data_IF_740824349870
#
_entry.id   IF_740824349870
#
_cell.length_a   1.000
_cell.length_b   1.000
_cell.length_c   1.000
_cell.angle_alpha   90.00
_cell.angle_beta   90.00
_cell.angle_gamma   90.00
#
_symmetry.space_group_name_H-M   'P 1'
#
loop_
_entity.id
_entity.type
_entity.pdbx_description
1 polymer ?
#
# COMPACT_ATOMS: atom_id res chain seq x y z
N UNK A 1 -16.96 10.95 -3.21
CA UNK A 1 -16.67 9.44 -3.72
C UNK A 1 -18.16 9.56 -3.72
N UNK A 2 -18.33 9.06 -5.40
CA UNK A 2 -19.40 8.28 -5.89
C UNK A 2 -20.12 6.57 -5.28
N UNK A 3 -21.12 6.53 -5.76
CA UNK A 3 -21.78 4.94 -5.34
C UNK A 3 -21.12 3.98 -6.15
N UNK A 4 -20.82 4.45 -7.30
CA UNK A 4 -20.04 3.90 -8.95
C UNK A 4 -18.50 4.08 -8.39
N UNK A 5 -17.87 4.88 -7.84
CA UNK A 5 -16.48 5.46 -7.45
C UNK A 5 -16.53 3.89 -6.40
N UNK A 6 -17.17 3.89 -5.52
CA UNK A 6 -17.00 2.85 -4.52
C UNK A 6 -17.29 1.29 -4.58
N UNK A 7 -18.09 1.20 -5.93
CA UNK A 7 -18.21 -0.08 -6.49
C UNK A 7 -17.33 -0.69 -7.60
N UNK A 8 -16.91 0.64 -7.89
CA UNK A 8 -15.60 -0.09 -8.45
C UNK A 8 -14.59 -0.36 -7.86
N UNK A 9 -14.55 0.32 -6.86
CA UNK A 9 -13.06 -0.50 -5.49
C UNK A 9 -13.38 -0.95 -4.49
N UNK A 10 -14.56 -1.76 -4.88
CA UNK A 10 -14.54 -2.77 -3.94
C UNK A 10 -15.28 -2.03 -2.40
N UNK A 11 -15.26 -1.31 -2.27
CA UNK A 11 -15.95 -0.59 -0.86
C UNK A 11 -17.33 -1.00 -1.24
N UNK A 12 -18.30 -1.27 -1.81
CA UNK A 12 -19.53 -1.90 -1.84
C UNK A 12 -19.53 -2.90 -2.69
N UNK A 13 -20.52 -4.09 -2.32
CA UNK A 13 -20.73 -5.05 -2.81
C UNK A 13 -21.34 -5.27 -4.15
N UNK A 14 -22.25 -4.29 -4.12
CA UNK A 14 -23.21 -4.55 -5.64
C UNK A 14 -24.13 -3.24 -5.56
N UNK A 15 -24.00 -2.88 -6.75
CA UNK A 15 -25.45 -1.56 -6.86
C UNK A 15 -26.36 -1.86 -6.92
N UNK A 16 -26.47 -3.18 -7.33
CA UNK A 16 -27.84 -4.11 -7.91
C UNK A 16 -28.59 -4.65 -6.34
N UNK A 17 -29.36 -4.00 -5.97
CA UNK A 17 -30.25 -4.23 -4.82
C UNK A 17 -31.06 -5.54 -5.03
N UNK A 18 -30.48 -5.93 -3.79
CA UNK A 18 -31.60 -6.45 -3.22
C UNK A 18 -32.37 -6.37 -2.34
N UNK A 19 -33.51 -6.32 -1.51
CA UNK A 19 -34.33 -5.47 -0.82
C UNK A 19 -34.35 -4.63 0.15
N UNK A 20 -32.39 -4.46 0.60
CA UNK A 20 -31.84 -3.26 1.94
C UNK A 20 -31.08 -2.31 1.32
N UNK A 21 -31.03 -2.14 -0.12
CA UNK A 21 -30.90 -0.93 -0.79
C UNK A 21 -29.14 -0.80 -0.71
N UNK A 22 -28.35 -0.06 -1.08
CA UNK A 22 -27.03 0.38 -1.46
C UNK A 22 -26.57 0.60 0.29
N UNK A 23 -25.50 -0.23 1.04
CA UNK A 23 -24.80 -0.17 2.16
C UNK A 23 -24.12 0.72 1.90
N UNK A 24 -24.21 1.90 1.80
CA UNK A 24 -22.75 2.70 1.87
C UNK A 24 -21.81 2.57 3.35
N UNK A 25 -20.73 1.96 3.14
CA UNK A 25 -19.83 2.03 4.63
C UNK A 25 -19.62 3.21 4.85
N UNK A 26 -20.21 3.42 6.20
CA UNK A 26 -18.95 5.31 7.07
C UNK A 26 -17.73 4.76 7.50
N UNK A 27 -17.15 3.56 7.48
CA UNK A 27 -15.91 3.43 8.01
C UNK A 27 -14.86 3.71 7.07
N UNK A 28 -14.23 4.18 7.34
CA UNK A 28 -12.77 4.33 6.40
C UNK A 28 -11.95 2.90 5.71
N UNK A 29 -11.61 2.99 5.05
CA UNK A 29 -11.38 1.77 4.21
C UNK A 29 -9.99 1.50 5.10
N UNK A 30 -9.57 0.52 5.85
CA UNK A 30 -8.09 -0.05 5.96
C UNK A 30 -7.80 -0.86 5.42
N UNK A 31 -6.50 -1.22 4.89
CA UNK A 31 -5.59 -2.02 3.81
C UNK A 31 -4.66 -2.49 4.70
N UNK A 32 -4.19 -3.54 4.87
CA UNK A 32 -3.17 -3.94 5.59
C UNK A 32 -2.28 -5.22 4.72
N UNK A 33 -1.81 -4.86 3.48
CA UNK A 33 -1.23 -6.26 3.00
C UNK A 33 -0.42 -6.61 3.26
N UNK A 34 0.16 -7.60 3.18
CA UNK A 34 1.37 -8.95 3.82
C UNK A 34 2.50 -8.05 2.96
N UNK A 35 3.56 -8.24 3.42
CA UNK A 35 4.58 -7.80 2.47
C UNK A 35 5.31 -8.63 1.57
N UNK A 36 4.89 -10.00 1.11
CA UNK A 36 4.43 -11.25 -0.12
C UNK A 36 3.84 -10.64 -0.97
N UNK A 37 2.92 -9.93 -1.48
CA UNK A 37 1.81 -9.03 -2.02
C UNK A 37 2.51 -9.10 -3.21
N UNK A 38 1.94 -9.16 -4.48
CA UNK A 38 2.77 -9.24 -5.76
C UNK A 38 2.68 -7.69 -6.23
N UNK A 39 3.21 -6.79 -7.00
CA UNK A 39 2.98 -5.63 -7.55
C UNK A 39 1.64 -5.56 -7.96
N UNK A 40 0.74 -6.28 -8.94
CA UNK A 40 -0.31 -6.66 -9.30
C UNK A 40 -1.60 -6.45 -8.10
N UNK A 41 -1.26 -7.01 -7.31
CA UNK A 41 -2.18 -7.00 -5.62
C UNK A 41 -1.90 -5.38 -5.14
N UNK A 42 -0.69 -5.22 -4.97
CA UNK A 42 -0.87 -3.93 -4.38
C UNK A 42 -1.00 -2.39 -5.05
N UNK A 43 -0.20 -2.81 -6.12
CA UNK A 43 -0.76 -0.96 -7.20
C UNK A 43 -2.55 -1.52 -8.25
N UNK A 44 -2.48 -2.87 -8.41
CA UNK A 44 -3.24 -2.89 -9.36
C UNK A 44 -3.04 -3.43 -10.74
N UNK A 45 -3.83 -4.02 -11.27
CA UNK A 45 -3.45 -4.69 -12.97
C UNK A 45 -3.92 -5.91 -13.33
N UNK A 46 -3.18 -6.95 -13.40
CA UNK A 46 -3.53 -8.42 -13.98
C UNK A 46 -3.92 -7.84 -15.07
N UNK A 47 -4.87 -9.20 -15.60
CA UNK A 47 -5.50 -9.20 -17.04
C UNK A 47 -6.87 -8.60 -17.11
N UNK A 48 -7.58 -8.25 -16.23
CA UNK A 48 -9.05 -7.51 -15.74
C UNK A 48 -8.51 -6.20 -15.41
N UNK A 49 -7.48 -5.53 -15.58
CA UNK A 49 -7.04 -4.04 -15.29
C UNK A 49 -7.70 -3.82 -13.46
N UNK A 50 -7.83 -4.57 -12.67
CA UNK A 50 -8.38 -4.64 -11.40
C UNK A 50 -7.54 -3.37 -10.57
N UNK A 51 -7.67 -3.11 -9.36
CA UNK A 51 -7.46 -1.28 -8.59
C UNK A 51 -6.89 -2.67 -7.41
N UNK A 52 -5.88 -2.23 -6.91
CA UNK A 52 -4.76 -2.99 -6.07
C UNK A 52 -5.51 -2.10 -4.24
N UNK A 53 -4.38 -3.01 -3.76
CA UNK A 53 -4.50 -2.48 -1.98
C UNK A 53 -4.28 -0.75 -1.91
N UNK A 54 -3.79 -0.03 -2.97
CA UNK A 54 -3.42 1.19 -2.57
C UNK A 54 -4.77 1.88 -3.54
N UNK A 55 -5.82 1.25 -4.40
CA UNK A 55 -7.09 1.72 -4.68
C UNK A 55 -7.99 1.83 -3.88
N UNK A 56 -8.02 0.43 -3.09
CA UNK A 56 -8.99 0.01 -1.82
C UNK A 56 -8.65 0.97 -0.87
N UNK A 57 -7.13 1.49 -0.70
CA UNK A 57 -7.23 1.81 0.95
C UNK A 57 -7.75 3.75 0.50
N UNK A 58 -8.55 3.86 -0.58
CA UNK A 58 -9.22 5.22 -1.14
C UNK A 58 -9.58 5.80 -0.63
N UNK A 59 -9.05 6.97 0.11
CA UNK A 59 -10.38 8.08 1.47
C UNK A 59 -9.53 7.23 2.78
N UNK A 60 -9.06 6.27 2.86
CA UNK A 60 -8.76 5.66 3.99
C UNK A 60 -7.19 5.58 4.89
N UNK A 61 -6.51 4.53 4.47
CA UNK A 61 -5.46 3.36 5.64
C UNK A 61 -4.39 2.93 4.94
N UNK A 62 -3.60 3.02 4.01
CA UNK A 62 -2.48 1.84 3.90
C UNK A 62 -1.51 1.33 5.01
N UNK A 63 -1.60 0.59 5.57
CA UNK A 63 -0.72 0.18 6.56
C UNK A 63 0.59 -0.58 5.96
N UNK A 64 1.56 -0.70 5.84
CA UNK A 64 2.34 -1.56 5.25
C UNK A 64 3.46 -2.03 7.00
N UNK A 65 3.12 -3.37 7.49
CA UNK A 65 4.09 -4.06 8.20
C UNK A 65 5.41 -4.14 7.44
N UNK A 66 6.52 -4.31 8.63
CA UNK A 66 7.88 -4.84 7.77
C UNK A 66 8.01 -4.53 6.82
N UNK A 67 7.75 -2.77 6.20
CA UNK A 67 8.62 -1.93 5.13
C UNK A 67 9.17 -2.43 4.49
N UNK A 68 10.59 -2.68 4.99
CA UNK A 68 11.62 -3.24 4.06
C UNK A 68 11.65 -4.18 3.49
N UNK A 69 10.90 -5.63 3.98
CA UNK A 69 10.83 -6.58 3.74
C UNK A 69 10.34 -6.95 2.42
N UNK A 70 9.24 -5.58 1.61
CA UNK A 70 8.49 -5.87 0.72
C UNK A 70 9.71 -5.86 -0.64
N UNK A 71 9.30 -6.03 -1.90
CA UNK A 71 10.00 -5.90 -2.43
C UNK A 71 10.29 -4.70 -3.06
N UNK A 72 11.38 -4.58 -3.49
CA UNK A 72 11.75 -2.73 -3.62
C UNK A 72 10.87 -2.43 -4.76
N UNK A 73 10.94 -3.12 -6.24
CA UNK A 73 10.11 -2.59 -7.18
C UNK A 73 8.68 -2.10 -6.63
N UNK A 74 8.06 -2.93 -6.01
CA UNK A 74 6.75 -2.54 -5.34
C UNK A 74 6.65 -1.76 -4.19
N UNK A 75 7.41 -1.25 -3.62
CA UNK A 75 7.51 0.02 -3.17
C UNK A 75 8.03 1.41 -3.65
N UNK A 76 8.85 1.28 -4.71
CA UNK A 76 9.43 2.46 -5.39
C UNK A 76 7.67 2.78 -6.46
N UNK A 77 7.01 1.71 -6.79
CA UNK A 77 5.44 1.98 -7.86
C UNK A 77 4.31 2.80 -6.67
N UNK A 78 4.70 2.99 -5.18
CA UNK A 78 3.87 3.17 -4.45
C UNK A 78 4.39 5.16 -4.72
N UNK A 79 5.06 5.34 -5.03
CA UNK A 79 5.55 7.23 -5.19
C UNK A 79 4.97 7.65 -5.91
N UNK A 80 4.40 7.19 -7.27
CA UNK A 80 3.15 7.91 -7.78
C UNK A 80 1.83 8.22 -7.20
N UNK A 81 1.36 6.86 -6.75
CA UNK A 81 0.12 7.42 -6.23
C UNK A 81 -0.22 8.15 -5.11
N UNK A 82 0.94 7.85 -4.08
CA UNK A 82 1.03 8.84 -3.08
C UNK A 82 1.11 10.37 -3.74
N UNK A 83 2.02 10.57 -4.61
CA UNK A 83 2.25 12.59 -5.02
C UNK A 83 1.00 13.21 -5.42
N UNK A 84 0.27 12.12 -7.00
CA UNK A 84 -0.47 12.14 -7.32
C UNK A 84 -1.63 11.79 -6.72
N UNK A 85 -2.36 11.12 -6.22
CA UNK A 85 -3.55 10.31 -5.67
C UNK A 85 -4.66 9.78 -6.28
N UNK A 86 -3.61 9.29 -7.52
CA UNK A 86 -3.87 8.04 -8.48
C UNK A 86 -3.53 7.10 -9.18
N UNK A 87 -3.89 5.70 -9.74
CA UNK A 87 -3.00 4.81 -9.83
C UNK A 87 -3.40 4.88 -11.11
N UNK A 88 -2.46 4.45 -12.33
CA UNK A 88 -3.15 4.45 -13.81
C UNK A 88 -2.26 2.88 -14.07
N UNK A 89 -3.58 1.97 -14.39
CA UNK A 89 -3.33 0.47 -15.20
C UNK A 89 -3.55 0.88 -16.13
N UNK A 90 -2.43 0.62 -17.00
CA UNK A 90 -2.02 0.64 -18.60
C UNK A 90 -2.09 -1.09 -18.77
N UNK A 91 -3.04 -1.58 -19.82
CA UNK A 91 -2.80 -2.69 -20.57
C UNK A 91 -3.21 -2.48 -22.15
N UNK A 92 -2.58 -3.46 -23.14
CA UNK A 92 -2.67 -3.24 -24.85
C UNK A 92 -3.94 -2.93 -24.96
N UNK A 93 -5.53 -3.00 -24.35
CA UNK A 93 -6.15 -2.72 -24.66
C UNK A 93 -7.57 -1.98 -23.56
N UNK A 94 -6.99 -2.12 -22.80
CA UNK A 94 -7.38 -0.64 -21.68
C UNK A 94 -6.57 -0.17 -20.85
N UNK A 95 -6.88 1.29 -20.48
CA UNK A 95 -6.40 2.39 -19.28
C UNK A 95 -7.37 2.52 -19.00
N UNK A 96 -6.85 2.83 -17.75
CA UNK A 96 -7.83 2.72 -16.35
C UNK A 96 -7.06 3.35 -15.37
N UNK A 97 -7.71 4.41 -15.01
CA UNK A 97 -7.26 5.05 -13.54
C UNK A 97 -8.22 5.09 -12.36
N UNK A 98 -7.43 4.52 -11.19
CA UNK A 98 -8.03 4.63 -9.90
C UNK A 98 -8.11 5.61 -9.25
N UNK A 99 -8.60 5.87 -8.25
CA UNK A 99 -8.25 6.78 -7.49
C UNK A 99 -7.78 6.19 -5.79
N UNK A 100 -6.50 6.82 -5.62
CA UNK A 100 -5.63 6.15 -4.83
C UNK A 100 -5.27 7.26 -3.61
N UNK A 101 -6.14 8.43 -3.22
CA UNK A 101 -6.13 9.39 -1.99
C UNK A 101 -5.93 8.72 -0.63
N UNK A 102 -4.84 8.21 -0.25
CA UNK A 102 -4.71 7.33 1.07
C UNK A 102 -3.81 8.02 2.17
N UNK A 103 -3.63 7.96 3.77
CA UNK A 103 -2.67 8.47 4.45
C UNK A 103 -1.89 6.63 4.24
N UNK A 104 -0.11 6.80 4.31
CA UNK A 104 0.16 5.69 4.28
C UNK A 104 0.61 5.26 5.88
N UNK A 105 0.87 4.56 6.27
CA UNK A 105 1.38 4.32 7.20
C UNK A 105 1.92 3.11 7.43
N UNK A 106 3.52 3.01 7.89
CA UNK A 106 4.69 2.02 7.87
C UNK A 106 4.80 1.79 9.39
N UNK A 107 5.35 0.15 9.80
CA UNK A 107 6.23 -0.08 10.45
C UNK A 107 7.08 -0.56 10.13
N UNK A 108 8.62 -1.12 10.60
CA UNK A 108 9.48 -1.02 10.51
C UNK A 108 10.48 -1.88 12.05
N UNK A 109 10.84 -2.85 11.88
CA UNK A 109 12.01 -3.07 12.85
C UNK A 109 13.25 -1.90 13.32
N UNK A 110 14.27 -1.83 13.89
CA UNK A 110 15.07 -0.88 14.29
C UNK A 110 16.67 -1.45 13.79
N UNK A 111 16.53 -2.63 12.76
CA UNK A 111 17.45 -3.53 12.35
C UNK A 111 16.25 -4.81 11.98
N UNK A 112 17.36 -5.54 10.75
CA UNK A 112 16.88 -7.01 10.26
C UNK A 112 16.90 -7.77 11.39
N UNK A 113 17.56 -7.75 12.45
CA UNK A 113 17.50 -8.63 13.68
C UNK A 113 16.85 -8.42 15.00
N UNK A 114 16.31 -7.22 14.65
CA UNK A 114 15.28 -6.67 15.82
C UNK A 114 16.09 -6.39 17.03
N UNK A 115 17.73 -6.25 17.47
CA UNK A 115 17.61 -6.23 18.55
C UNK A 115 19.11 -4.66 18.23
N UNK A 116 18.78 -3.74 17.76
CA UNK A 116 19.44 -2.88 17.64
C UNK A 116 19.55 -2.39 18.56
N UNK A 117 18.10 -1.76 18.86
CA UNK A 117 17.95 -0.81 20.62
C UNK A 117 17.79 -1.30 21.45
N UNK A 118 18.35 -2.89 21.36
CA UNK A 118 17.93 -3.76 22.59
C UNK A 118 19.58 -3.89 23.55
N UNK A 119 19.56 -3.10 24.54
CA UNK A 119 20.75 -3.23 25.89
C UNK A 119 21.38 -4.40 25.98
N UNK A 120 20.30 -5.61 26.35
CA UNK A 120 20.59 -6.84 26.76
C UNK A 120 21.07 -8.01 25.34
N UNK A 121 20.93 -7.82 24.30
CA UNK A 121 20.89 -8.24 22.74
C UNK A 121 21.53 -7.64 22.19
N UNK A 122 22.70 -6.53 21.90
CA UNK A 122 23.03 -5.69 20.84
C UNK A 122 22.78 -6.29 19.67
N UNK A 123 22.71 -5.83 18.51
CA UNK A 123 23.41 -6.18 16.90
C UNK A 123 24.93 -6.21 17.21
N UNK A 124 25.27 -7.63 17.06
CA UNK A 124 26.67 -7.55 16.85
C UNK A 124 27.28 -7.15 15.73
N UNK A 125 26.04 -6.80 14.47
CA UNK A 125 26.45 -6.27 13.28
C UNK A 125 26.02 -4.88 12.64
N UNK A 126 26.20 -3.86 14.23
CA UNK A 126 25.88 -2.49 13.80
C UNK A 126 27.10 -1.92 13.20
N UNK A 127 26.99 -0.89 12.41
CA UNK A 127 25.99 -0.38 11.66
C UNK A 127 25.19 -1.06 10.31
N UNK A 128 26.29 -2.30 9.80
CA UNK A 128 26.29 -2.93 8.61
C UNK A 128 24.46 -2.97 8.42
N UNK A 129 24.26 -4.13 9.73
CA UNK A 129 22.69 -4.47 9.99
C UNK A 129 21.85 -3.31 9.42
N UNK A 130 21.56 -2.56 10.28
CA UNK A 130 21.15 -0.64 9.75
C UNK A 130 20.92 -0.69 8.79
N UNK A 131 22.04 -0.64 8.08
CA UNK A 131 21.85 -0.09 6.55
C UNK A 131 22.13 -0.66 5.68
N UNK A 132 22.21 -2.14 5.81
CA UNK A 132 21.62 -3.25 4.56
C UNK A 132 20.35 -3.53 4.98
N UNK A 133 19.39 -3.17 5.64
CA UNK A 133 17.95 -3.24 5.84
C UNK A 133 17.76 -1.99 5.85
N UNK A 134 17.86 -0.89 6.04
CA UNK A 134 17.08 0.20 5.43
C UNK A 134 17.51 1.04 4.01
N UNK A 135 18.60 -0.20 3.28
CA UNK A 135 19.07 0.34 2.02
C UNK A 135 17.65 -0.37 1.24
N UNK A 136 17.43 -0.92 1.59
CA UNK A 136 15.79 -2.16 0.44
C UNK A 136 14.81 -0.94 0.39
N UNK A 137 14.41 0.43 0.99
CA UNK A 137 13.88 1.40 0.84
C UNK A 137 14.65 2.49 0.15
N UNK A 138 14.17 2.94 -1.11
CA UNK A 138 14.48 4.09 -1.42
C UNK A 138 14.77 5.25 -0.91
N UNK A 139 15.63 6.24 -1.08
CA UNK A 139 15.62 7.40 -0.25
C UNK A 139 14.72 8.66 -0.62
N UNK A 140 13.83 8.78 -2.41
CA UNK A 140 13.04 9.31 -2.63
C UNK A 140 11.55 8.61 -1.61
N UNK A 141 11.32 7.49 -1.57
CA UNK A 141 10.02 6.93 -0.45
C UNK A 141 10.29 7.31 0.91
N UNK A 142 11.56 7.49 1.58
CA UNK A 142 11.55 7.72 2.56
C UNK A 142 11.22 9.52 2.88
N UNK A 143 11.49 10.01 2.13
CA UNK A 143 11.55 11.72 1.78
C UNK A 143 9.87 11.92 2.00
N UNK A 144 8.99 11.21 1.64
CA UNK A 144 7.94 11.21 2.00
C UNK A 144 7.22 10.62 2.98
N UNK A 145 7.89 10.02 3.76
CA UNK A 145 7.52 9.75 5.50
C UNK A 145 7.70 10.74 6.38
N UNK A 146 6.33 10.94 7.34
CA UNK A 146 6.92 12.03 8.30
C UNK A 146 7.39 11.21 9.38
N UNK A 147 8.69 11.23 9.77
CA UNK A 147 9.47 10.23 10.75
C UNK A 147 9.45 10.86 11.98
#
# INVERSE_FOLDING_TARGET
MTAEEALELGIIESLSGGPSGIAMTMTRPFRAPHHSASMAALIGGGRMALPGEVSLAHNGVLFLDELPEFPRAVLDALRQPIETGDVHVARAAMHVTYPAKFQLIAAMNPCRCGFADDPSRSCHRLPVCLQEYLGRISGPLLDRFDM
#
